data_IF_533303483275
#
_entry.id   IF_533303483275
#
_cell.length_a   1.000
_cell.length_b   1.000
_cell.length_c   1.000
_cell.angle_alpha   90.00
_cell.angle_beta   90.00
_cell.angle_gamma   90.00
#
_symmetry.space_group_name_H-M   'P 1'
#
loop_
_entity.id
_entity.type
_entity.pdbx_description
1 polymer ?
#
# COMPACT_ATOMS: atom_id res chain seq x y z
N UNK A 1 -17.87 -11.28 -14.94
CA UNK A 1 -16.70 -10.94 -14.43
C UNK A 1 -16.64 -9.54 -14.45
N UNK A 2 -17.67 -8.26 -15.08
CA UNK A 2 -17.83 -6.95 -14.65
C UNK A 2 -18.10 -6.85 -13.23
N UNK A 3 -19.43 -7.40 -12.85
CA UNK A 3 -20.36 -7.32 -11.28
C UNK A 3 -19.13 -7.31 -10.31
N UNK A 4 -17.78 -7.98 -10.65
CA UNK A 4 -16.72 -8.43 -9.35
C UNK A 4 -16.11 -7.52 -9.17
N UNK A 5 -15.25 -6.66 -10.48
CA UNK A 5 -14.47 -5.29 -10.76
C UNK A 5 -15.50 -4.05 -10.13
N UNK A 6 -16.62 -4.74 -10.47
CA UNK A 6 -17.58 -2.79 -9.77
C UNK A 6 -17.98 -2.92 -8.61
N UNK A 7 -18.03 -4.39 -8.00
CA UNK A 7 -18.15 -4.36 -6.58
C UNK A 7 -17.26 -3.87 -5.75
N UNK A 8 -16.12 -3.67 -6.19
CA UNK A 8 -14.32 -3.79 -5.54
C UNK A 8 -14.31 -2.27 -5.73
N UNK A 9 -14.37 -1.69 -6.70
CA UNK A 9 -13.96 -0.58 -7.24
C UNK A 9 -15.34 0.44 -6.32
N UNK A 10 -16.50 -0.17 -6.23
CA UNK A 10 -17.76 0.65 -5.48
C UNK A 10 -16.88 0.80 -3.90
N UNK A 11 -16.62 -0.18 -3.07
CA UNK A 11 -16.09 -0.54 -1.69
C UNK A 11 -14.72 0.50 -2.04
N UNK A 12 -14.02 0.45 -3.04
CA UNK A 12 -12.77 1.43 -2.13
C UNK A 12 -13.52 2.79 -2.08
N UNK A 13 -14.14 3.37 -3.23
CA UNK A 13 -14.42 4.43 -3.51
C UNK A 13 -14.94 5.15 -2.38
N UNK A 14 -15.73 4.15 -1.76
CA UNK A 14 -16.30 4.32 -0.08
C UNK A 14 -15.26 4.79 0.70
N UNK A 15 -14.37 4.34 0.91
CA UNK A 15 -13.31 4.16 1.74
C UNK A 15 -12.65 6.06 1.46
N UNK A 16 -12.34 6.33 0.33
CA UNK A 16 -11.72 7.09 -0.11
C UNK A 16 -12.28 8.62 -0.32
N UNK A 17 -13.90 8.83 -0.05
CA UNK A 17 -14.79 9.85 -0.24
C UNK A 17 -15.93 10.05 0.67
N UNK A 18 -16.34 9.17 1.79
CA UNK A 18 -17.48 9.70 2.39
C UNK A 18 -17.44 9.16 4.11
N UNK A 19 -16.47 9.22 4.87
CA UNK A 19 -16.66 9.09 6.13
C UNK A 19 -17.63 9.30 6.58
N UNK A 20 -18.86 10.03 6.28
CA UNK A 20 -20.30 10.00 7.05
C UNK A 20 -21.19 8.90 6.60
N UNK A 21 -21.21 8.49 5.89
CA UNK A 21 -22.40 7.52 4.97
C UNK A 21 -22.49 6.28 4.90
N UNK A 22 -21.09 5.38 5.04
CA UNK A 22 -21.38 4.39 5.48
C UNK A 22 -20.94 3.25 6.37
N UNK A 23 -21.47 2.23 6.37
CA UNK A 23 -21.14 1.17 7.32
C UNK A 23 -20.04 1.22 7.81
N UNK A 24 -19.40 1.89 8.49
CA UNK A 24 -17.65 2.12 8.58
C UNK A 24 -17.77 0.93 9.74
N UNK A 25 -17.28 -0.05 9.55
CA UNK A 25 -16.61 -1.10 10.52
C UNK A 25 -16.03 -0.84 11.55
N UNK A 26 -14.88 0.44 11.82
CA UNK A 26 -14.32 1.31 13.15
C UNK A 26 -14.58 2.59 12.74
N UNK A 27 -15.84 3.60 12.95
CA UNK A 27 -15.74 4.72 13.66
C UNK A 27 -15.07 5.13 14.21
N UNK A 28 -14.07 6.79 13.79
CA UNK A 28 -13.93 7.44 13.05
C UNK A 28 -12.19 7.22 11.86
N UNK A 29 -12.13 5.65 11.95
CA UNK A 29 -10.95 5.27 11.40
C UNK A 29 -11.05 5.17 9.48
N UNK A 30 -10.60 6.06 8.79
CA UNK A 30 -10.59 5.89 7.19
C UNK A 30 -8.49 5.49 6.65
N UNK A 31 -9.16 5.22 5.59
CA UNK A 31 -7.99 4.71 4.41
C UNK A 31 -8.32 5.65 2.97
N UNK A 32 -6.63 5.89 2.81
CA UNK A 32 -6.76 6.05 1.45
C UNK A 32 -5.73 5.23 0.83
N UNK A 33 -5.92 4.24 -0.33
CA UNK A 33 -5.02 3.52 -0.98
C UNK A 33 -4.40 4.42 -1.83
N UNK A 34 -3.60 4.40 -2.46
CA UNK A 34 -3.32 4.61 -4.00
C UNK A 34 -3.68 4.21 -4.44
N UNK A 35 -4.25 3.10 -5.09
CA UNK A 35 -5.12 2.44 -5.81
C UNK A 35 -5.64 0.91 -5.75
N UNK A 36 -6.90 0.45 -6.57
CA UNK A 36 -6.90 -0.70 -6.67
C UNK A 36 -6.09 -1.41 -7.83
N UNK A 37 -5.76 -2.83 -6.92
CA UNK A 37 -5.00 -3.75 -8.09
C UNK A 37 -6.24 -4.70 -8.86
N UNK A 38 -5.92 -5.00 -10.23
CA UNK A 38 -7.22 -5.38 -10.17
C UNK A 38 -6.77 -7.03 -10.87
N UNK A 39 -7.31 -7.65 -9.97
CA UNK A 39 -7.75 -9.04 -9.38
C UNK A 39 -6.34 -9.76 -9.30
N UNK A 40 -5.95 -11.41 -8.71
CA UNK A 40 -7.24 -12.07 -8.70
C UNK A 40 -8.14 -12.15 -7.74
N UNK A 41 -8.34 -11.93 -6.66
CA UNK A 41 -9.48 -11.07 -6.24
C UNK A 41 -9.16 -10.14 -5.12
N UNK A 42 -9.13 -9.23 -5.26
CA UNK A 42 -9.05 -7.55 -4.62
C UNK A 42 -7.96 -7.34 -3.09
N UNK A 43 -6.68 -7.16 -4.05
CA UNK A 43 -5.72 -5.79 -2.58
C UNK A 43 -6.04 -4.63 -3.65
N UNK A 44 -4.89 -3.97 -2.75
CA UNK A 44 -5.09 -2.53 -3.17
C UNK A 44 -2.90 -2.51 -3.29
N UNK A 45 -3.00 -1.13 -3.62
CA UNK A 45 -1.58 -0.73 -3.89
C UNK A 45 -1.42 0.34 -3.09
N UNK A 46 0.10 0.23 -2.33
CA UNK A 46 0.37 1.66 -1.66
C UNK A 46 1.98 2.12 -2.32
N UNK A 47 2.23 2.85 -3.34
CA UNK A 47 3.33 3.50 -3.72
C UNK A 47 4.11 4.79 -2.58
N UNK A 48 5.27 4.25 -2.46
CA UNK A 48 6.02 5.26 -1.46
C UNK A 48 7.19 5.56 -2.46
N UNK A 49 7.68 6.86 -2.44
CA UNK A 49 8.55 7.61 -3.56
C UNK A 49 9.42 8.61 -1.85
N UNK A 50 10.26 7.80 -1.38
CA UNK A 50 10.81 9.11 -0.45
C UNK A 50 12.06 9.67 -1.26
N UNK A 51 11.69 10.88 -0.09
CA UNK A 51 12.55 11.87 -1.07
C UNK A 51 14.60 11.02 -0.85
N UNK A 52 14.38 10.82 0.26
CA UNK A 52 15.93 10.50 0.04
C UNK A 52 15.86 8.95 -0.88
N UNK A 53 14.96 8.26 -0.92
CA UNK A 53 15.44 7.44 -2.15
C UNK A 53 15.77 7.80 -3.54
N UNK A 54 15.77 8.65 -4.00
CA UNK A 54 15.65 10.19 -5.11
C UNK A 54 17.96 9.50 -4.96
N UNK A 55 18.31 9.61 -3.65
CA UNK A 55 19.85 9.02 -3.72
C UNK A 55 19.90 7.76 -3.01
N UNK A 56 19.34 6.82 -2.94
CA UNK A 56 19.52 5.52 -2.65
C UNK A 56 18.87 4.07 -3.79
N UNK A 57 19.83 3.00 -3.49
CA UNK A 57 19.42 1.53 -4.23
C UNK A 57 18.62 0.98 -3.24
N UNK A 58 17.73 0.02 -3.79
CA UNK A 58 17.25 -1.22 -2.77
C UNK A 58 18.56 -1.58 -1.82
N UNK A 59 19.41 -1.90 -2.07
CA UNK A 59 20.46 -2.52 -1.29
C UNK A 59 20.68 -1.55 -0.44
N UNK A 60 21.03 0.01 -0.39
CA UNK A 60 20.99 0.85 0.44
C UNK A 60 19.77 0.81 1.59
N UNK A 61 18.71 0.84 0.94
CA UNK A 61 17.75 0.78 2.34
C UNK A 61 18.30 -0.72 3.43
N UNK A 62 18.50 -1.65 2.82
CA UNK A 62 18.09 -3.02 3.69
C UNK A 62 19.31 -2.78 4.45
N UNK A 63 20.51 -2.00 4.46
CA UNK A 63 21.65 -1.39 5.44
C UNK A 63 21.43 -0.34 6.04
N UNK A 64 20.11 -0.02 6.25
CA UNK A 64 19.85 0.98 7.07
C UNK A 64 18.64 0.59 8.29
N UNK A 65 19.27 1.33 8.97
CA UNK A 65 18.63 0.92 10.11
C UNK A 65 16.81 1.33 10.71
N UNK A 66 16.23 2.16 9.50
CA UNK A 66 15.07 2.38 9.31
C UNK A 66 14.61 1.97 8.28
N UNK A 67 15.23 0.56 7.83
CA UNK A 67 14.46 -0.02 6.48
C UNK A 67 13.25 -0.52 6.35
N UNK A 68 12.88 -0.28 4.93
CA UNK A 68 11.54 -0.23 4.80
C UNK A 68 11.11 -1.91 4.51
N UNK A 69 12.02 -2.81 4.12
CA UNK A 69 12.12 -4.32 3.58
C UNK A 69 12.64 -4.70 4.32
N UNK A 70 12.20 -6.15 4.87
CA UNK A 70 12.93 -7.38 5.30
C UNK A 70 14.54 -7.37 4.39
N UNK A 71 15.53 -8.02 5.05
CA UNK A 71 16.86 -8.07 4.63
C UNK A 71 16.74 -9.76 3.70
N UNK A 72 15.69 -10.46 4.21
CA UNK A 72 15.70 -11.95 3.65
C UNK A 72 14.44 -11.98 2.49
N UNK A 73 13.77 -10.44 1.84
CA UNK A 73 12.41 -10.73 1.13
C UNK A 73 12.15 -9.81 0.64
N UNK A 74 11.07 -9.48 -0.39
CA UNK A 74 10.26 -8.14 -0.66
C UNK A 74 9.15 -7.90 0.07
N UNK A 75 9.29 -8.17 0.99
CA UNK A 75 8.21 -8.06 2.33
C UNK A 75 8.15 -6.52 3.14
N UNK A 76 7.48 -5.95 3.48
CA UNK A 76 7.71 -5.28 4.11
C UNK A 76 8.00 -5.31 5.41
N UNK A 77 9.08 -4.71 6.24
CA UNK A 77 9.49 -4.73 7.60
C UNK A 77 7.79 -4.78 8.64
N UNK A 78 7.67 -5.59 9.96
CA UNK A 78 6.30 -5.59 10.06
C UNK A 78 7.10 -4.13 11.45
N UNK A 79 7.77 -4.05 11.70
CA UNK A 79 8.39 -2.63 12.50
C UNK A 79 8.08 -1.50 11.94
N UNK A 80 8.22 -1.49 10.58
CA UNK A 80 7.89 0.12 10.15
C UNK A 80 6.65 0.93 9.99
N UNK A 81 6.45 1.89 10.61
CA UNK A 81 5.30 2.96 10.42
C UNK A 81 4.23 2.08 8.84
N UNK A 82 5.05 2.26 7.60
CA UNK A 82 4.31 2.11 6.46
C UNK A 82 3.98 0.64 6.54
N UNK A 83 3.89 -0.70 7.33
CA UNK A 83 3.74 -1.67 8.04
C UNK A 83 2.46 -1.46 8.39
N UNK A 84 2.00 -0.34 9.33
CA UNK A 84 0.84 -0.25 10.00
C UNK A 84 0.01 0.47 9.24
N UNK A 85 0.62 1.31 8.22
CA UNK A 85 -0.43 1.70 7.24
C UNK A 85 -1.01 0.73 6.77
N UNK A 86 -0.44 -0.13 5.81
CA UNK A 86 -1.15 -1.32 4.82
C UNK A 86 -1.52 -1.70 5.87
N UNK A 87 -1.54 -2.44 6.99
CA UNK A 87 -2.46 -3.29 7.42
C UNK A 87 -3.73 -2.62 7.79
N UNK A 88 -3.79 -1.23 8.07
CA UNK A 88 -5.11 -0.17 8.52
C UNK A 88 -5.69 -0.35 7.40
N UNK A 89 -4.89 -0.39 6.04
CA UNK A 89 -5.97 0.12 4.46
C UNK A 89 -6.70 -1.67 4.17
N UNK A 90 -5.76 -2.37 4.47
CA UNK A 90 -6.26 -3.69 4.02
C UNK A 90 -7.63 -4.14 4.95
N UNK A 91 -7.41 -3.73 6.39
CA UNK A 91 -8.93 -3.76 7.16
C UNK A 91 -9.97 -3.19 7.11
N UNK A 92 -9.52 -1.66 6.33
CA UNK A 92 -10.65 -0.37 6.15
C UNK A 92 -11.20 -0.87 4.93
N UNK A 93 -10.64 -1.53 3.91
CA UNK A 93 -11.28 -1.68 2.90
C UNK A 93 -11.55 -3.16 2.94
N UNK A 94 -11.68 -4.36 3.56
CA UNK A 94 -11.63 -5.68 3.63
C UNK A 94 -10.80 -6.41 2.12
N UNK A 95 -9.76 -5.82 2.19
CA UNK A 95 -8.99 -6.54 0.87
C UNK A 95 -7.96 -7.17 1.50
N UNK A 96 -7.25 -8.36 0.98
CA UNK A 96 -6.24 -9.03 1.15
C UNK A 96 -4.72 -9.23 1.32
N UNK A 97 -4.25 -8.21 0.59
CA UNK A 97 -3.34 -7.99 0.39
C UNK A 97 -2.76 -6.54 -0.82
N UNK A 98 -1.94 -5.71 -0.37
CA UNK A 98 -1.08 -4.66 -0.60
C UNK A 98 0.30 -4.91 -1.33
N UNK A 99 -0.01 -4.62 -2.60
CA UNK A 99 1.11 -4.41 -3.46
C UNK A 99 1.76 -3.01 -2.75
N UNK A 100 2.98 -3.21 -1.93
CA UNK A 100 3.44 -2.20 -1.98
C UNK A 100 4.99 -1.84 -2.27
N UNK A 101 5.27 -0.66 -3.02
CA UNK A 101 6.46 -0.29 -4.13
C UNK A 101 6.96 0.94 -3.45
N UNK A 102 8.08 0.58 -3.59
CA UNK A 102 9.15 1.63 -3.01
C UNK A 102 9.74 2.08 -4.53
N UNK A 103 9.93 3.39 -4.66
CA UNK A 103 10.35 3.87 -6.32
C UNK A 103 11.91 4.00 -5.77
N UNK A 104 13.02 3.73 -5.93
CA UNK A 104 14.30 4.42 -6.02
C UNK A 104 15.12 4.51 -6.97
N UNK A 105 15.29 5.76 -7.21
CA UNK A 105 15.30 6.73 -8.60
C UNK A 105 16.80 6.27 -9.17
N UNK A 106 17.80 5.67 -8.39
CA UNK A 106 19.45 5.37 -8.77
C UNK A 106 18.86 4.02 -9.48
N UNK A 107 18.01 3.26 -9.16
CA UNK A 107 17.45 2.34 -9.66
C UNK A 107 17.28 1.85 -11.37
N UNK A 108 16.68 3.34 -11.45
CA UNK A 108 16.17 3.59 -13.28
C UNK A 108 17.42 4.21 -14.17
N UNK A 109 18.46 4.79 -13.72
CA UNK A 109 19.86 5.80 -13.84
C UNK A 109 20.34 4.59 -14.59
N UNK A 110 20.07 3.13 -15.14
CA UNK A 110 21.00 2.38 -15.58
C UNK A 110 20.35 1.63 -16.67
N UNK A 111 19.67 2.54 -17.72
CA UNK A 111 18.88 2.29 -18.98
C UNK A 111 19.17 3.40 -19.82
#
# INVERSE_FOLDING_TARGET
MEKAENMCYQKLWMAVQDVRDTKVKWPPVAASPDGPVSCLCCGICEIKCPLTAKCMTLVDDRTTKRRSLMTEGLALACYHDNFHQAQCQLDVCEVKYCDFIVQFLRDVAGI
#
